data_IF_858575801694
#
_entry.id   IF_858575801694
#
_cell.length_a   1.000
_cell.length_b   1.000
_cell.length_c   1.000
_cell.angle_alpha   90.00
_cell.angle_beta   90.00
_cell.angle_gamma   90.00
#
_symmetry.space_group_name_H-M   'P 1'
#
loop_
_entity.id
_entity.type
_entity.pdbx_description
1 polymer ?
#
# COMPACT_ATOMS: atom_id res chain seq x y z
N UNK A 1 14.26 11.58 -19.76
CA UNK A 1 15.66 11.29 -18.22
C UNK A 1 14.33 10.51 -17.78
N UNK A 2 15.42 9.10 -17.18
CA UNK A 2 14.49 7.71 -16.84
C UNK A 2 14.82 7.70 -15.18
N UNK A 3 15.55 8.36 -14.49
CA UNK A 3 15.65 8.69 -12.85
C UNK A 3 15.89 9.90 -12.46
N UNK A 4 15.28 10.01 -11.33
CA UNK A 4 15.12 10.98 -10.25
C UNK A 4 16.11 10.82 -8.75
N UNK A 5 16.28 12.19 -8.62
CA UNK A 5 17.43 12.20 -7.02
C UNK A 5 16.21 11.77 -6.20
N UNK A 6 16.49 10.78 -5.39
CA UNK A 6 16.01 10.05 -4.34
C UNK A 6 15.68 8.61 -4.81
N UNK A 7 15.27 8.43 -5.97
CA UNK A 7 14.96 7.04 -6.76
C UNK A 7 15.92 5.69 -5.87
N UNK A 8 15.09 4.84 -5.21
CA UNK A 8 15.90 3.50 -5.29
C UNK A 8 16.43 2.25 -6.34
N UNK A 9 17.62 2.34 -6.24
CA UNK A 9 18.05 1.80 -7.48
C UNK A 9 18.93 0.25 -7.43
N UNK A 10 18.84 -0.44 -7.86
CA UNK A 10 19.62 -1.86 -8.10
C UNK A 10 20.63 -1.40 -9.13
N UNK A 11 22.29 -2.26 -8.99
CA UNK A 11 22.94 -2.45 -9.54
C UNK A 11 22.82 -3.42 -10.72
N UNK A 12 23.01 -3.52 -11.53
CA UNK A 12 22.73 -5.01 -12.16
C UNK A 12 23.75 -5.79 -12.47
N UNK A 13 25.21 -5.98 -11.94
CA UNK A 13 26.16 -5.87 -12.15
C UNK A 13 26.38 -7.08 -10.89
N UNK A 14 26.02 -6.16 -10.02
CA UNK A 14 26.31 -6.31 -8.26
C UNK A 14 25.06 -6.19 -7.44
N UNK A 15 25.20 -7.13 -6.23
CA UNK A 15 24.53 -6.66 -5.11
C UNK A 15 24.15 -5.42 -4.48
N UNK A 16 24.17 -4.88 -4.70
CA UNK A 16 24.38 -3.72 -4.14
C UNK A 16 23.11 -2.49 -4.72
N UNK A 17 22.78 -1.70 -3.13
CA UNK A 17 21.10 -1.19 -3.36
C UNK A 17 21.39 0.55 -3.23
N UNK A 18 21.26 0.90 -3.42
CA UNK A 18 20.69 2.59 -2.89
C UNK A 18 20.36 3.93 -3.03
N UNK A 19 20.32 5.03 -2.75
CA UNK A 19 19.57 6.34 -3.13
C UNK A 19 20.40 6.65 -4.32
N UNK A 20 19.31 7.14 -5.22
CA UNK A 20 20.37 8.39 -6.26
C UNK A 20 20.41 9.46 -5.52
N UNK A 21 21.21 9.82 -5.25
CA UNK A 21 21.65 11.23 -4.58
C UNK A 21 22.13 12.61 -5.39
N UNK A 22 23.01 11.99 -6.22
CA UNK A 22 23.48 13.04 -7.37
C UNK A 22 23.88 12.54 -9.20
N UNK A 23 23.63 14.13 -10.04
CA UNK A 23 24.24 13.37 -11.59
C UNK A 23 25.18 14.01 -11.51
N UNK A 24 26.31 13.00 -12.57
CA UNK A 24 27.76 13.72 -13.21
C UNK A 24 27.12 13.61 -14.13
N UNK A 25 28.32 14.50 -14.96
CA UNK A 25 28.31 14.66 -16.38
C UNK A 25 28.68 13.51 -16.70
N UNK A 26 28.56 13.16 -17.88
CA UNK A 26 29.11 11.89 -18.70
C UNK A 26 27.91 10.62 -18.31
N UNK A 27 26.91 10.38 -17.88
CA UNK A 27 25.89 9.73 -18.03
C UNK A 27 26.35 8.46 -16.55
N UNK A 28 27.25 9.53 -15.74
CA UNK A 28 27.10 8.71 -14.45
C UNK A 28 26.18 9.22 -13.25
N UNK A 29 25.82 8.21 -12.53
CA UNK A 29 25.01 8.41 -11.19
C UNK A 29 25.28 8.45 -10.02
N UNK A 30 25.50 9.38 -8.74
CA UNK A 30 26.02 8.65 -7.79
C UNK A 30 24.78 7.90 -7.10
N UNK A 31 25.38 7.04 -6.50
CA UNK A 31 24.36 5.98 -5.76
C UNK A 31 24.39 5.87 -4.52
N UNK A 32 23.99 6.21 -2.86
CA UNK A 32 24.61 6.45 -2.13
C UNK A 32 23.38 4.79 -0.91
N UNK A 33 24.76 4.49 -0.98
CA UNK A 33 23.96 2.62 0.30
C UNK A 33 23.65 3.09 1.86
N UNK A 34 22.89 2.54 2.43
CA UNK A 34 22.30 2.45 3.84
C UNK A 34 23.39 2.71 4.57
N UNK A 35 24.93 2.61 4.21
CA UNK A 35 26.50 2.98 5.23
C UNK A 35 26.72 4.60 4.48
N UNK A 36 26.22 5.41 3.93
CA UNK A 36 26.36 6.51 3.49
C UNK A 36 27.38 7.25 2.82
N UNK A 37 27.75 5.66 2.08
CA UNK A 37 28.94 5.74 0.85
C UNK A 37 28.43 6.19 -0.52
N UNK A 38 28.81 7.27 -1.03
CA UNK A 38 28.36 7.51 -2.37
C UNK A 38 29.22 6.64 -3.82
N UNK A 39 28.66 5.96 -4.82
CA UNK A 39 29.62 4.82 -5.86
C UNK A 39 28.95 5.93 -6.84
N UNK A 40 30.17 6.46 -7.89
CA UNK A 40 29.61 6.76 -8.93
C UNK A 40 29.39 5.48 -9.78
N UNK A 41 28.06 5.45 -10.44
CA UNK A 41 27.50 4.18 -11.48
C UNK A 41 27.51 4.75 -12.46
N UNK A 42 28.01 4.36 -14.30
CA UNK A 42 26.79 4.35 -15.17
C UNK A 42 25.75 4.09 -14.96
N UNK A 43 24.92 5.14 -15.95
CA UNK A 43 23.19 4.69 -15.60
C UNK A 43 22.94 3.61 -16.10
N UNK A 44 23.70 3.30 -17.09
CA UNK A 44 23.17 2.16 -17.72
C UNK A 44 23.31 0.63 -17.23
N UNK A 45 23.74 0.49 -15.58
CA UNK A 45 24.09 -0.60 -15.14
C UNK A 45 23.32 0.01 -13.87
N UNK A 46 22.55 0.77 -13.90
CA UNK A 46 21.64 0.70 -12.75
C UNK A 46 19.81 0.21 -13.35
N UNK A 47 19.05 0.08 -11.84
CA UNK A 47 18.25 -0.25 -12.56
C UNK A 47 17.05 0.32 -11.56
N UNK A 48 15.72 0.66 -11.69
CA UNK A 48 14.94 1.33 -10.74
C UNK A 48 14.18 0.17 -10.52
N UNK A 49 14.24 0.05 -9.27
CA UNK A 49 13.52 -0.87 -7.92
C UNK A 49 12.25 -0.35 -7.49
N UNK A 50 11.43 -0.45 -8.61
CA UNK A 50 9.42 -0.69 -8.04
C UNK A 50 9.70 -1.44 -7.40
N UNK A 51 8.91 -1.42 -5.96
CA UNK A 51 8.46 -2.52 -5.17
C UNK A 51 9.16 -4.20 -4.77
N UNK A 52 9.94 -4.49 -4.17
CA UNK A 52 10.35 -5.44 -3.40
C UNK A 52 10.24 -6.97 -4.56
N UNK A 53 10.98 -7.39 -5.77
CA UNK A 53 11.09 -7.54 -6.78
C UNK A 53 12.36 -8.91 -5.85
N UNK A 54 11.81 -9.35 -4.82
CA UNK A 54 12.36 -10.90 -4.36
C UNK A 54 12.44 -11.77 -5.22
N UNK A 55 13.19 -11.87 -6.37
CA UNK A 55 13.20 -12.68 -7.12
C UNK A 55 13.41 -14.16 -6.77
N UNK A 56 12.65 -14.97 -7.01
CA UNK A 56 12.34 -16.50 -6.70
C UNK A 56 13.84 -17.25 -6.21
N UNK A 57 14.58 -16.28 -7.30
CA UNK A 57 16.33 -16.81 -7.66
C UNK A 57 17.27 -16.58 -6.76
N UNK A 58 17.16 -15.89 -5.44
CA UNK A 58 17.97 -15.69 -3.93
C UNK A 58 17.52 -16.97 -3.42
N UNK A 59 16.81 -17.68 -3.82
CA UNK A 59 16.33 -18.98 -2.80
C UNK A 59 16.96 -20.12 -3.28
N UNK A 60 18.32 -20.23 -3.35
CA UNK A 60 19.05 -21.75 -3.75
C UNK A 60 20.32 -21.68 -3.01
N UNK A 61 20.27 -21.94 -1.55
CA UNK A 61 20.31 -22.62 -0.34
C UNK A 61 19.97 -22.47 1.10
N UNK A 62 19.19 -23.87 0.97
CA UNK A 62 19.01 -24.72 2.10
C UNK A 62 18.20 -24.16 3.14
N UNK A 63 16.94 -25.16 3.31
CA UNK A 63 16.30 -26.17 4.34
C UNK A 63 15.03 -26.83 3.92
N UNK A 64 15.52 -28.11 3.33
CA UNK A 64 14.19 -28.59 3.40
C UNK A 64 13.20 -29.00 5.06
N UNK A 65 12.36 -28.03 5.14
CA UNK A 65 11.57 -28.44 6.51
C UNK A 65 10.69 -28.94 5.91
N UNK A 66 9.92 -29.42 6.43
CA UNK A 66 8.60 -30.47 5.91
C UNK A 66 7.45 -30.01 6.54
N UNK A 67 7.48 -28.13 6.41
CA UNK A 67 6.57 -27.44 7.02
C UNK A 67 5.35 -27.81 5.94
N UNK A 68 4.23 -28.13 6.80
CA UNK A 68 2.56 -28.22 6.45
C UNK A 68 2.91 -26.41 5.95
N UNK A 69 2.14 -26.27 4.31
CA UNK A 69 1.82 -25.04 4.05
C UNK A 69 1.02 -24.46 5.08
N UNK A 70 1.28 -23.60 5.05
CA UNK A 70 0.84 -22.22 6.26
C UNK A 70 -0.65 -22.29 5.76
N UNK A 71 -1.72 -22.05 6.48
CA UNK A 71 -3.21 -22.29 5.76
C UNK A 71 -3.09 -20.93 5.13
N UNK A 72 -4.41 -21.05 3.91
CA UNK A 72 -4.64 -20.02 3.29
C UNK A 72 -5.20 -19.04 4.31
N UNK A 73 -4.65 -17.68 4.11
CA UNK A 73 -5.19 -16.58 4.46
C UNK A 73 -6.24 -16.13 3.40
N UNK A 74 -7.19 -15.98 3.87
CA UNK A 74 -8.52 -15.18 3.28
C UNK A 74 -8.37 -13.59 3.34
N UNK A 75 -7.94 -13.11 4.28
CA UNK A 75 -8.75 -11.83 4.86
C UNK A 75 -7.19 -11.13 5.78
N UNK A 76 -7.36 -9.74 5.58
CA UNK A 76 -6.06 -8.72 6.35
C UNK A 76 -5.43 -8.01 4.92
N UNK A 77 -6.07 -7.29 4.36
CA UNK A 77 -5.83 -5.96 3.29
C UNK A 77 -5.87 -4.92 3.76
N UNK A 78 -5.14 -4.11 4.79
CA UNK A 78 -5.03 -3.29 5.31
C UNK A 78 -4.53 -1.59 4.70
N UNK A 79 -4.75 -0.63 5.16
CA UNK A 79 -4.19 0.66 4.69
C UNK A 79 -3.68 1.28 6.11
N UNK A 80 -2.62 1.17 6.21
CA UNK A 80 -1.66 1.25 7.17
C UNK A 80 -0.91 3.29 6.89
N UNK A 81 -1.13 3.75 8.27
CA UNK A 81 -0.43 4.99 8.04
C UNK A 81 0.45 4.85 8.91
N UNK A 82 1.80 5.63 8.64
CA UNK A 82 3.02 5.45 9.76
C UNK A 82 3.65 7.06 9.93
N UNK A 83 4.56 7.17 10.87
CA UNK A 83 4.82 8.20 11.13
C UNK A 83 4.14 9.36 12.28
N UNK A 84 4.97 10.35 12.64
CA UNK A 84 4.58 10.92 13.88
C UNK A 84 4.29 12.16 13.72
N UNK A 85 3.05 12.74 14.30
CA UNK A 85 2.47 14.05 14.41
C UNK A 85 3.30 15.28 14.52
N UNK A 86 4.75 15.30 15.17
CA UNK A 86 5.34 15.50 15.48
C UNK A 86 7.12 16.12 13.96
N UNK A 87 6.96 15.13 13.65
CA UNK A 87 7.80 15.03 12.37
C UNK A 87 7.31 15.42 10.98
N UNK A 88 6.18 16.10 11.18
CA UNK A 88 5.14 16.33 10.20
C UNK A 88 5.05 15.78 9.19
N UNK A 89 5.67 14.08 8.85
CA UNK A 89 5.17 13.69 7.60
C UNK A 89 4.56 12.31 8.06
N UNK A 90 3.10 11.98 7.05
CA UNK A 90 2.48 10.91 7.03
C UNK A 90 2.83 10.00 6.32
N UNK A 91 3.07 9.00 6.24
CA UNK A 91 3.46 7.65 4.86
C UNK A 91 2.23 6.58 5.21
N UNK A 92 1.46 6.36 3.61
CA UNK A 92 0.40 5.81 3.76
C UNK A 92 0.97 4.60 3.10
N UNK A 93 0.60 3.41 3.64
CA UNK A 93 0.89 1.93 2.80
C UNK A 93 -0.27 1.48 2.89
N UNK A 94 -0.13 0.28 1.67
CA UNK A 94 -0.90 -0.75 1.41
C UNK A 94 -0.41 -2.09 2.36
N UNK A 95 -1.13 -2.77 3.19
CA UNK A 95 -0.36 -4.25 3.72
C UNK A 95 -1.07 -5.07 3.07
N UNK A 96 -0.74 -6.58 3.12
CA UNK A 96 -1.59 -7.14 2.17
C UNK A 96 -1.06 -8.77 3.04
N UNK A 97 -1.37 -9.39 4.05
CA UNK A 97 -1.45 -10.05 5.34
C UNK A 97 -2.04 -11.48 4.42
N UNK A 98 -2.61 -11.40 3.56
CA UNK A 98 -3.24 -12.41 2.97
C UNK A 98 -2.16 -13.53 1.68
N UNK A 99 -2.59 -14.59 1.82
CA UNK A 99 -2.14 -15.32 0.56
C UNK A 99 -2.35 -14.89 -0.60
N UNK A 100 -3.42 -14.23 -0.97
CA UNK A 100 -3.80 -13.87 -2.37
C UNK A 100 -2.60 -12.28 -2.58
N UNK A 101 -2.02 -12.48 -4.23
CA UNK A 101 -1.50 -11.69 -4.97
C UNK A 101 -2.85 -10.65 -4.84
N UNK A 102 -2.38 -9.31 -4.84
CA UNK A 102 -3.78 -8.12 -5.51
C UNK A 102 -2.90 -7.42 -6.20
N UNK A 103 -4.49 -6.87 -6.92
CA UNK A 103 -4.16 -5.89 -7.81
C UNK A 103 -4.84 -4.57 -7.34
N UNK A 104 -4.30 -3.39 -6.90
CA UNK A 104 -4.70 -2.56 -6.54
C UNK A 104 -4.52 -1.26 -6.76
N UNK A 105 -5.78 -0.53 -6.93
CA UNK A 105 -5.95 1.02 -7.44
C UNK A 105 -6.22 2.13 -6.61
N UNK A 106 -5.47 2.91 -6.10
CA UNK A 106 -5.76 4.18 -5.34
C UNK A 106 -6.12 5.51 -6.66
N UNK A 107 -7.18 5.88 -6.22
CA UNK A 107 -7.78 7.34 -6.90
C UNK A 107 -8.07 8.14 -5.98
N UNK A 108 -7.66 9.61 -6.16
CA UNK A 108 -8.10 11.10 -5.10
C UNK A 108 -9.65 11.06 -5.67
N UNK A 109 -10.16 11.33 -4.80
CA UNK A 109 -11.83 11.90 -5.34
C UNK A 109 -12.05 12.89 -4.80
N UNK A 110 -12.11 13.77 -6.41
CA UNK A 110 -12.51 15.28 -6.56
C UNK A 110 -14.08 15.37 -6.81
N UNK A 111 -14.76 15.72 -6.02
CA UNK A 111 -16.36 15.30 -6.23
C UNK A 111 -16.92 14.28 -7.21
N UNK A 112 -17.18 14.20 -8.27
CA UNK A 112 -17.83 13.28 -9.23
C UNK A 112 -16.20 12.68 -9.83
N UNK A 113 -15.44 13.55 -10.02
CA UNK A 113 -13.86 13.00 -10.74
C UNK A 113 -12.96 12.34 -9.70
N UNK A 114 -12.61 11.06 -10.68
CA UNK A 114 -10.69 10.67 -10.00
C UNK A 114 -9.77 10.87 -10.54
N UNK A 115 -8.75 10.90 -9.86
CA UNK A 115 -7.24 10.98 -10.12
C UNK A 115 -6.55 9.93 -9.65
N UNK A 116 -6.01 9.03 -10.78
CA UNK A 116 -5.57 8.12 -10.36
C UNK A 116 -3.81 8.16 -9.82
N UNK A 117 -3.71 7.69 -8.62
CA UNK A 117 -2.66 8.03 -7.96
C UNK A 117 -1.86 7.27 -8.13
N UNK A 118 -2.23 5.64 -7.46
CA UNK A 118 -1.40 4.60 -7.03
C UNK A 118 -2.11 3.25 -8.32
N UNK A 119 -1.16 2.62 -9.04
CA UNK A 119 -1.91 1.28 -9.50
C UNK A 119 -0.81 0.59 -9.77
N UNK A 120 -0.54 -0.94 -8.46
CA UNK A 120 -0.07 -2.02 -8.80
C UNK A 120 0.10 -3.50 -8.62
N UNK A 121 0.79 -4.41 -8.53
CA UNK A 121 0.63 -5.60 -7.84
C UNK A 121 1.30 -5.66 -6.96
N UNK A 122 1.22 -6.31 -5.73
CA UNK A 122 1.09 -6.46 -4.35
C UNK A 122 1.30 -8.21 -4.45
N UNK A 123 2.21 -8.34 -4.00
CA UNK A 123 2.48 -9.95 -3.56
C UNK A 123 2.02 -10.49 -2.27
N UNK A 124 1.46 -11.64 -2.00
CA UNK A 124 1.33 -12.36 -0.95
C UNK A 124 2.42 -11.97 0.13
N UNK A 125 1.70 -11.37 1.39
CA UNK A 125 2.31 -11.17 2.63
C UNK A 125 3.60 -10.12 2.39
N UNK A 126 3.12 -8.72 1.51
CA UNK A 126 3.95 -7.75 1.50
C UNK A 126 3.28 -6.57 1.74
N UNK A 127 3.82 -5.24 1.45
CA UNK A 127 3.17 -4.00 1.68
C UNK A 127 4.05 -3.32 0.21
N UNK A 128 3.26 -1.93 0.12
CA UNK A 128 3.76 -0.76 -0.61
C UNK A 128 3.50 0.63 0.26
N UNK A 129 4.59 1.72 0.00
CA UNK A 129 4.14 3.35 0.24
C UNK A 129 3.53 3.30 -1.01
N UNK A 130 2.62 4.35 -1.03
CA UNK A 130 1.36 4.76 -2.08
C UNK A 130 1.29 6.25 -2.02
N UNK A 131 1.26 6.63 -0.71
CA UNK A 131 0.80 7.89 -0.37
C UNK A 131 1.76 8.61 0.43
N UNK A 132 1.78 9.70 0.85
CA UNK A 132 2.96 10.85 1.72
C UNK A 132 1.95 11.90 1.91
N UNK A 133 1.66 12.69 2.64
CA UNK A 133 0.65 13.94 3.53
C UNK A 133 1.45 14.72 4.79
N UNK A 134 1.29 15.46 4.82
CA UNK A 134 1.89 16.19 5.89
C UNK A 134 0.39 16.63 6.96
N UNK A 135 1.06 16.17 8.90
CA UNK A 135 0.03 16.09 9.34
C UNK A 135 -0.02 17.94 9.96
N UNK A 136 0.34 18.63 9.45
CA UNK A 136 -0.31 19.92 9.47
C UNK A 136 -1.65 20.22 8.86
N UNK A 137 -1.87 19.43 7.73
CA UNK A 137 -2.48 19.33 7.02
C UNK A 137 -4.04 18.99 6.92
N UNK A 138 -3.78 17.56 8.03
CA UNK A 138 -5.35 16.02 7.34
C UNK A 138 -6.30 16.86 7.16
N UNK A 139 -6.82 17.79 7.56
CA UNK A 139 -7.79 18.35 7.12
C UNK A 139 -8.30 18.49 5.68
N UNK A 140 -6.82 18.44 4.88
CA UNK A 140 -7.10 18.50 3.50
C UNK A 140 -6.58 17.10 2.79
N UNK A 141 -6.20 16.14 3.67
CA UNK A 141 -5.98 15.32 2.95
C UNK A 141 -6.68 14.71 1.81
N UNK A 142 -6.46 13.94 1.04
CA UNK A 142 -7.30 13.48 -0.41
C UNK A 142 -8.06 12.16 0.42
N UNK A 143 -9.64 12.52 -0.53
CA UNK A 143 -10.09 10.93 0.24
C UNK A 143 -10.13 10.34 -0.85
N UNK A 144 -9.97 8.92 -0.75
CA UNK A 144 -9.33 7.87 -1.71
C UNK A 144 -10.26 6.67 -2.04
N UNK A 145 -10.50 6.46 -3.56
CA UNK A 145 -11.60 5.48 -3.60
C UNK A 145 -10.08 4.55 -4.35
N UNK A 146 -10.32 3.45 -3.65
CA UNK A 146 -9.64 2.05 -3.48
C UNK A 146 -10.48 0.62 -4.13
N UNK A 147 -9.79 0.17 -5.18
CA UNK A 147 -10.37 -1.20 -5.92
C UNK A 147 -9.53 -2.15 -5.72
N UNK A 148 -9.56 -3.50 -5.27
CA UNK A 148 -9.03 -4.31 -5.41
C UNK A 148 -9.00 -5.56 -5.70
N UNK A 149 -8.25 -6.25 -6.75
CA UNK A 149 -8.93 -7.80 -6.80
C UNK A 149 -7.74 -8.98 -6.87
N UNK A 150 -8.44 -9.32 -6.13
CA UNK A 150 -7.53 -10.91 -5.47
C UNK A 150 -7.04 -11.85 -6.71
N UNK A 151 -5.99 -12.92 -6.52
CA UNK A 151 -5.46 -13.77 -7.24
C UNK A 151 -4.84 -14.36 -6.68
N UNK A 152 -4.49 -15.99 -6.86
CA UNK A 152 -4.00 -16.66 -6.59
C UNK A 152 -3.94 -18.10 -7.46
N UNK A 153 -2.78 -18.69 -7.62
CA UNK A 153 -2.62 -19.95 -8.03
C UNK A 153 -3.14 -21.11 -7.21
N UNK A 154 -3.29 -21.11 -6.12
CA UNK A 154 -4.16 -21.64 -4.98
C UNK A 154 -5.15 -21.99 -4.93
N UNK A 155 -5.79 -23.32 -4.77
CA UNK A 155 -7.42 -23.20 -4.49
C UNK A 155 -8.22 -22.48 -3.43
N UNK A 156 -9.33 -21.61 -3.83
CA UNK A 156 -9.51 -20.36 -2.96
C UNK A 156 -10.73 -20.27 -2.96
N UNK A 157 -11.96 -20.18 -2.90
CA UNK A 157 -13.21 -19.74 -2.59
C UNK A 157 -13.16 -18.20 -3.55
N UNK A 158 -14.43 -18.11 -4.79
CA UNK A 158 -14.51 -16.96 -5.34
C UNK A 158 -14.83 -15.83 -4.67
N UNK A 159 -13.96 -14.93 -4.93
CA UNK A 159 -13.90 -13.82 -4.20
C UNK A 159 -14.68 -13.03 -5.16
N UNK A 160 -15.38 -11.50 -4.69
CA UNK A 160 -15.53 -10.41 -5.43
C UNK A 160 -14.61 -9.22 -5.72
N UNK A 161 -14.82 -8.21 -6.06
CA UNK A 161 -14.42 -7.07 -6.24
C UNK A 161 -14.28 -6.12 -4.89
N UNK A 162 -13.19 -5.59 -4.78
CA UNK A 162 -13.35 -4.52 -3.41
C UNK A 162 -13.36 -3.43 -3.81
N UNK A 163 -14.61 -2.99 -3.18
CA UNK A 163 -14.10 -1.21 -3.50
C UNK A 163 -14.46 -0.50 -2.35
N UNK A 164 -13.68 0.71 -1.83
CA UNK A 164 -13.60 1.18 -0.73
C UNK A 164 -13.43 2.45 -1.16
N UNK A 165 -14.44 3.78 -0.41
CA UNK A 165 -13.92 4.88 -0.19
C UNK A 165 -13.36 4.98 0.99
N UNK A 166 -12.41 5.46 1.30
CA UNK A 166 -11.48 5.77 2.18
C UNK A 166 -11.02 7.46 2.26
N UNK A 167 -11.65 7.90 3.71
CA UNK A 167 -11.54 8.97 4.33
C UNK A 167 -10.92 9.40 5.69
N UNK A 168 -9.88 10.12 5.78
CA UNK A 168 -9.42 10.19 7.33
C UNK A 168 -9.57 10.98 7.63
N UNK A 169 -10.42 11.44 8.89
CA UNK A 169 -10.41 12.45 9.83
C UNK A 169 -9.02 12.28 10.71
N UNK A 170 -9.50 13.68 11.24
CA UNK A 170 -8.34 14.03 12.65
C UNK A 170 -8.40 13.29 13.79
N UNK A 171 -9.86 12.99 13.90
CA UNK A 171 -10.30 11.59 15.09
C UNK A 171 -9.71 10.24 15.02
N UNK A 172 -9.51 9.94 13.78
CA UNK A 172 -9.36 8.89 13.54
C UNK A 172 -7.31 8.58 14.02
N UNK A 173 -7.07 9.33 14.09
CA UNK A 173 -5.51 9.52 14.37
C UNK A 173 -5.46 9.23 15.95
N UNK A 174 -6.12 9.41 16.77
CA UNK A 174 -6.31 9.53 18.26
C UNK A 174 -6.34 8.15 18.40
N UNK A 175 -6.63 7.06 17.81
CA UNK A 175 -6.25 5.72 18.37
C UNK A 175 -4.72 5.41 18.54
N UNK A 176 -4.65 4.53 18.90
CA UNK A 176 -3.40 4.16 19.44
C UNK A 176 -2.84 3.30 18.48
N UNK A 177 -1.79 3.72 17.63
CA UNK A 177 -0.52 2.61 16.63
C UNK A 177 -0.19 1.65 17.02
N UNK A 178 -0.78 0.14 16.24
CA UNK A 178 -0.54 -1.04 16.08
C UNK A 178 0.61 -1.36 15.61
N UNK A 179 1.46 -2.32 16.44
CA UNK A 179 2.82 -2.78 15.41
C UNK A 179 2.40 -4.16 14.29
N UNK A 180 2.81 -3.89 13.33
CA UNK A 180 2.47 -3.71 11.68
C UNK A 180 3.45 -5.29 11.74
N UNK A 181 3.44 -6.64 11.46
CA UNK A 181 4.80 -7.50 11.76
C UNK A 181 5.22 -7.15 10.40
N UNK A 182 4.89 -6.98 9.10
CA UNK A 182 5.21 -6.75 7.18
C UNK A 182 6.05 -5.18 7.58
N UNK A 183 5.49 -4.66 8.09
CA UNK A 183 5.95 -3.36 8.16
C UNK A 183 7.45 -3.14 9.03
N UNK A 184 7.12 -3.87 10.21
CA UNK A 184 7.91 -3.96 11.11
C UNK A 184 8.10 -2.60 12.00
N UNK A 185 7.11 -2.10 12.18
CA UNK A 185 6.59 -0.60 12.63
C UNK A 185 5.38 -0.62 13.26
N UNK A 186 5.13 0.72 13.93
CA UNK A 186 4.08 1.29 14.76
C UNK A 186 2.65 1.98 12.96
N UNK A 187 1.58 1.46 12.61
CA UNK A 187 0.89 1.99 12.10
C UNK A 187 -0.04 2.20 12.69
N UNK A 188 -1.23 3.08 12.49
CA UNK A 188 -2.45 3.75 12.74
C UNK A 188 -3.40 2.67 11.38
N UNK A 189 -4.08 1.47 11.43
CA UNK A 189 -3.95 0.17 10.66
C UNK A 189 -6.30 0.28 10.60
N UNK A 190 -6.35 0.20 9.21
CA UNK A 190 -7.51 0.35 8.47
C UNK A 190 -7.59 -0.81 8.22
N UNK A 191 -8.45 -1.52 7.87
CA UNK A 191 -8.68 -2.90 7.52
C UNK A 191 -9.58 -2.52 6.09
N UNK A 192 -9.63 -2.45 5.05
CA UNK A 192 -10.30 -2.68 3.85
C UNK A 192 -11.26 -3.88 3.17
N UNK A 193 -10.89 -4.92 3.78
CA UNK A 193 -11.32 -6.01 3.42
C UNK A 193 -11.88 -6.36 4.85
N UNK A 194 -12.64 -5.44 5.72
CA UNK A 194 -13.71 -5.76 6.57
C UNK A 194 -15.28 -6.34 5.29
N UNK A 195 -16.21 -7.15 5.87
CA UNK A 195 -17.26 -7.06 4.92
C UNK A 195 -18.66 -5.75 5.75
N UNK A 196 -18.94 -5.66 4.45
CA UNK A 196 -20.22 -4.22 4.82
C UNK A 196 -20.72 -4.82 6.04
N UNK A 197 -20.86 -4.24 7.45
CA UNK A 197 -21.98 -5.00 8.11
C UNK A 197 -23.01 -4.01 7.38
N UNK A 198 -23.89 -5.18 6.92
CA UNK A 198 -25.46 -4.03 6.33
C UNK A 198 -26.55 -3.73 7.34
N UNK A 199 -25.66 -2.32 8.05
CA UNK A 199 -26.50 -1.61 9.24
C UNK A 199 -28.33 -1.47 8.37
N UNK A 200 -28.78 -2.42 8.38
CA UNK A 200 -30.24 -2.41 7.56
C UNK A 200 -31.22 -0.75 7.09
N UNK A 201 -30.52 -0.03 6.54
CA UNK A 201 -31.02 1.19 6.21
C UNK A 201 -32.29 1.16 5.29
N UNK A 202 -32.40 -0.36 4.93
CA UNK A 202 -33.79 -0.84 4.15
C UNK A 202 -34.60 -1.16 5.44
N UNK A 203 -34.49 -1.46 6.88
CA UNK A 203 -35.68 -1.45 7.77
C UNK A 203 -35.67 -0.21 8.22
N UNK A 204 -34.82 0.98 8.39
CA UNK A 204 -35.19 2.13 8.41
C UNK A 204 -36.54 2.92 7.23
N UNK A 205 -36.25 2.86 6.18
CA UNK A 205 -36.61 3.46 4.98
C UNK A 205 -38.36 2.59 5.41
N UNK A 206 -38.70 1.81 5.41
CA UNK A 206 -39.84 0.61 5.48
C UNK A 206 -41.24 1.66 6.36
N UNK A 207 -40.04 1.87 7.86
CA UNK A 207 -40.68 2.23 8.94
C UNK A 207 -40.97 3.66 8.65
N UNK A 208 -40.39 4.70 8.00
CA UNK A 208 -40.51 5.91 8.16
C UNK A 208 -41.57 6.41 7.39
N UNK A 209 -42.13 5.68 6.35
CA UNK A 209 -43.03 6.09 5.49
C UNK A 209 -44.63 5.69 5.20
N UNK A 210 -44.93 4.64 6.13
CA UNK A 210 -46.42 4.62 6.66
C UNK A 210 -47.09 5.52 7.34
N UNK A 211 -46.79 6.93 7.49
CA UNK A 211 -47.59 8.23 8.32
C UNK A 211 -48.42 8.74 8.23
N UNK A 212 -48.39 8.54 5.95
CA UNK A 212 -48.63 10.34 5.50
C UNK A 212 -50.15 9.38 5.23
N UNK A 213 -51.08 10.08 6.01
CA UNK A 213 -52.56 10.43 5.70
C UNK A 213 -52.85 11.20 4.57
N UNK A 214 -53.24 10.14 3.51
CA UNK A 214 -53.62 11.07 2.14
C UNK A 214 -54.95 12.21 2.22
N UNK A 215 -54.57 13.15 1.73
CA UNK A 215 -55.50 14.15 1.55
C UNK A 215 -56.56 14.07 0.60
N UNK A 216 -57.49 13.37 1.03
CA UNK A 216 -58.91 14.00 0.58
C UNK A 216 -59.45 15.07 0.51
#
# INVERSE_FOLDING_TARGET
MKFKIGDFVRFVDEPIEGHITSFQDNDIIGVTDNSGFEIPVPANKITLVHGNMRRDDDEVEKAQVTTVPPPFVERGIYLGIAGEQRDGLAKFFFINHTSYDILITANEINSTKRTGIFAEKISARDFIQFYTANFTNVSKWPNFEIQILRYSMLPHNATTTLHKEFRLKPLDLIHPKENDELLGMKVWRYELDKPEENIGLDKLKTHFISHRPGRR
#
